data_IF_246569743938
#
_entry.id   IF_246569743938
#
_cell.length_a   1.000
_cell.length_b   1.000
_cell.length_c   1.000
_cell.angle_alpha   90.00
_cell.angle_beta   90.00
_cell.angle_gamma   90.00
#
_symmetry.space_group_name_H-M   'P 1'
#
loop_
_entity.id
_entity.type
_entity.pdbx_description
1 polymer ?
#
# COMPACT_ATOMS: atom_id res chain seq x y z
N UNK A 1 11.01 -9.16 -24.18
CA UNK A 1 10.18 -9.20 -23.46
C UNK A 1 9.02 -8.58 -23.67
N UNK A 2 7.51 -8.71 -23.12
CA UNK A 2 6.35 -8.07 -23.60
C UNK A 2 5.93 -6.75 -22.16
N UNK A 3 5.94 -6.14 -22.60
CA UNK A 3 5.21 -5.26 -21.57
C UNK A 3 4.14 -5.20 -20.60
N UNK A 4 3.52 -6.50 -21.11
CA UNK A 4 2.19 -7.41 -20.88
C UNK A 4 2.70 -8.35 -19.60
N UNK A 5 3.61 -8.88 -19.83
CA UNK A 5 4.43 -10.00 -18.75
C UNK A 5 4.62 -9.32 -16.75
N UNK A 6 5.57 -7.40 -17.36
CA UNK A 6 5.33 -7.19 -15.91
C UNK A 6 4.37 -6.87 -15.18
N UNK A 7 3.12 -6.83 -15.93
CA UNK A 7 1.74 -6.60 -15.05
C UNK A 7 0.35 -7.63 -14.83
N UNK A 8 1.12 -9.32 -15.90
CA UNK A 8 0.44 -10.21 -15.18
C UNK A 8 1.17 -11.51 -14.44
N UNK A 9 2.74 -11.27 -14.47
CA UNK A 9 3.15 -12.22 -13.50
C UNK A 9 3.34 -12.05 -12.30
N UNK A 10 2.99 -10.83 -11.79
CA UNK A 10 2.66 -10.55 -10.05
C UNK A 10 1.08 -10.97 -9.48
N UNK A 11 -0.02 -10.65 -10.40
CA UNK A 11 -1.59 -10.77 -9.87
C UNK A 11 -1.83 -12.47 -9.90
N UNK A 12 -0.98 -13.23 -10.30
CA UNK A 12 -0.80 -14.94 -10.79
C UNK A 12 -0.56 -15.27 -8.66
N UNK A 13 0.32 -14.44 -7.89
CA UNK A 13 0.85 -15.28 -6.88
C UNK A 13 0.25 -15.02 -6.02
N UNK A 14 -1.18 -14.26 -6.12
CA UNK A 14 -1.79 -13.68 -4.94
C UNK A 14 -3.23 -14.10 -4.47
N UNK A 15 -3.92 -14.50 -6.15
CA UNK A 15 -5.29 -14.82 -6.18
C UNK A 15 -6.62 -13.89 -6.18
N UNK A 16 -5.79 -12.49 -6.24
CA UNK A 16 -7.04 -11.53 -6.17
C UNK A 16 -6.63 -10.64 -7.90
N UNK A 17 -8.01 -10.27 -8.21
CA UNK A 17 -8.21 -9.76 -9.76
C UNK A 17 -7.29 -8.73 -9.88
N UNK A 18 -7.01 -8.34 -10.89
CA UNK A 18 -5.83 -7.13 -11.21
C UNK A 18 -6.71 -5.99 -11.15
N UNK A 19 -7.75 -5.89 -11.45
CA UNK A 19 -8.84 -4.62 -11.51
C UNK A 19 -8.95 -4.40 -9.99
N UNK A 20 -9.10 -5.35 -8.99
CA UNK A 20 -9.01 -4.93 -7.41
C UNK A 20 -7.66 -4.72 -6.78
N UNK A 21 -6.71 -5.01 -6.92
CA UNK A 21 -5.60 -4.17 -6.90
C UNK A 21 -5.56 -3.17 -7.01
N UNK A 22 -5.61 -2.71 -9.03
CA UNK A 22 -5.45 -1.66 -9.70
C UNK A 22 -6.27 -0.76 -8.92
N UNK A 23 -7.39 -1.06 -8.95
CA UNK A 23 -8.74 -0.16 -8.23
C UNK A 23 -8.24 0.50 -6.67
N UNK A 24 -7.75 -0.35 -5.82
CA UNK A 24 -7.00 -0.31 -4.33
C UNK A 24 -5.78 1.30 -4.39
N UNK A 25 -4.95 0.61 -5.58
CA UNK A 25 -3.68 1.12 -6.29
C UNK A 25 -4.11 2.48 -6.41
N UNK A 26 -5.33 2.74 -7.38
CA UNK A 26 -5.62 3.88 -7.94
C UNK A 26 -6.92 5.52 -6.79
N UNK A 27 -7.04 4.62 -6.14
CA UNK A 27 -7.73 5.28 -4.61
C UNK A 27 -6.72 5.91 -3.66
N UNK A 28 -5.31 5.21 -4.06
CA UNK A 28 -4.27 6.18 -2.90
C UNK A 28 -3.58 7.28 -4.34
N UNK A 29 -3.39 6.74 -5.05
CA UNK A 29 -3.01 7.31 -6.46
C UNK A 29 -3.39 8.90 -6.61
N UNK A 30 -4.68 9.20 -6.71
CA UNK A 30 -5.32 10.11 -7.38
C UNK A 30 -5.00 11.17 -6.29
N UNK A 31 -5.24 11.06 -4.63
CA UNK A 31 -5.26 12.02 -3.67
C UNK A 31 -3.68 12.42 -3.15
N UNK A 32 -2.64 11.53 -4.04
CA UNK A 32 -1.24 11.76 -3.51
C UNK A 32 -0.59 13.11 -4.83
N UNK A 33 -1.20 12.74 -5.74
CA UNK A 33 -1.14 13.80 -7.01
C UNK A 33 -1.78 14.79 -6.84
N UNK A 34 -3.29 14.90 -6.45
CA UNK A 34 -3.04 16.14 -5.99
C UNK A 34 -2.52 16.93 -4.53
N UNK A 35 -2.49 15.75 -4.05
CA UNK A 35 -1.37 16.63 -2.65
C UNK A 35 0.19 17.36 -2.88
N UNK A 36 0.64 16.29 -3.97
CA UNK A 36 1.97 16.91 -4.87
C UNK A 36 1.47 18.18 -5.75
N UNK A 37 0.44 17.91 -6.26
CA UNK A 37 0.04 19.31 -6.93
C UNK A 37 -0.57 20.72 -6.23
N UNK A 38 -1.11 20.39 -5.40
CA UNK A 38 -1.72 21.20 -4.28
C UNK A 38 -0.56 21.84 -3.19
N UNK A 39 1.32 21.16 -2.88
CA UNK A 39 2.23 21.12 -2.42
C UNK A 39 2.84 22.33 -3.58
N UNK A 40 2.96 21.89 -4.85
CA UNK A 40 3.24 22.70 -5.51
C UNK A 40 3.18 24.01 -6.00
N UNK A 41 2.18 24.42 -6.06
CA UNK A 41 1.15 25.45 -6.47
C UNK A 41 1.72 26.79 -4.45
N UNK A 42 1.42 25.57 -3.22
CA UNK A 42 1.77 26.47 -2.45
C UNK A 42 3.49 26.71 -2.60
N UNK A 43 4.04 25.91 -3.13
CA UNK A 43 5.74 26.61 -3.09
C UNK A 43 5.78 27.79 -4.24
N UNK A 44 5.09 28.10 -4.80
CA UNK A 44 5.00 29.46 -5.85
C UNK A 44 4.35 30.17 -4.96
N UNK A 45 2.73 29.80 -4.26
CA UNK A 45 2.24 31.09 -4.25
C UNK A 45 1.67 30.38 -2.19
N UNK A 46 2.75 30.83 -1.38
CA UNK A 46 2.98 30.35 -0.23
C UNK A 46 1.25 30.74 0.85
N UNK A 47 -0.12 31.57 -0.09
CA UNK A 47 -1.22 31.54 0.46
C UNK A 47 -2.22 30.67 -0.06
N UNK A 48 -1.92 30.05 -1.03
CA UNK A 48 -2.74 28.79 -1.26
C UNK A 48 -2.20 27.74 -1.15
N UNK A 49 -3.39 26.28 -1.09
CA UNK A 49 -3.44 25.01 -0.46
C UNK A 49 -2.34 25.31 1.12
N UNK A 50 -2.37 26.14 1.80
CA UNK A 50 -1.41 25.86 3.16
C UNK A 50 -1.54 24.06 4.08
N UNK A 51 -3.09 24.09 3.63
CA UNK A 51 -3.32 22.72 4.50
C UNK A 51 -3.68 21.55 3.78
N UNK A 52 -3.75 22.02 2.81
CA UNK A 52 -4.09 20.77 1.23
C UNK A 52 -3.38 19.26 1.58
N UNK A 53 -2.44 19.77 1.04
CA UNK A 53 -1.15 18.79 0.83
C UNK A 53 -1.16 17.72 1.96
N UNK A 54 -0.82 18.63 3.19
CA UNK A 54 -0.73 17.75 4.78
C UNK A 54 -1.93 17.10 5.17
N UNK A 55 -3.18 17.41 4.86
CA UNK A 55 -4.64 16.73 5.58
C UNK A 55 -4.68 15.68 4.26
N UNK A 56 -4.31 15.46 3.05
CA UNK A 56 -4.56 14.86 2.12
C UNK A 56 -3.40 13.56 2.72
N UNK A 57 -2.04 13.74 2.68
CA UNK A 57 -1.14 12.83 3.42
C UNK A 57 -1.44 12.43 4.66
N UNK A 58 -2.08 12.82 5.39
CA UNK A 58 -2.41 12.59 7.07
C UNK A 58 -3.50 11.72 7.18
N UNK A 59 -4.68 11.74 5.85
CA UNK A 59 -5.72 10.85 5.35
C UNK A 59 -5.11 9.77 5.17
N UNK A 60 -4.35 9.47 4.18
CA UNK A 60 -3.93 8.45 3.50
C UNK A 60 -3.07 7.62 4.50
N UNK A 61 -2.22 8.67 4.97
CA UNK A 61 -1.78 7.86 6.52
C UNK A 61 -2.84 6.66 7.13
N UNK A 62 -4.24 7.18 7.87
CA UNK A 62 -4.65 7.09 8.59
C UNK A 62 -5.00 6.19 7.93
N UNK A 63 -5.88 5.74 6.75
CA UNK A 63 -6.01 4.48 5.68
C UNK A 63 -5.41 3.66 5.58
N UNK A 64 -3.64 4.01 5.71
CA UNK A 64 -2.94 2.86 5.70
C UNK A 64 -3.32 2.01 7.19
N UNK A 65 -2.73 2.42 7.72
CA UNK A 65 -2.76 2.17 9.33
C UNK A 65 -4.00 1.53 9.73
N UNK A 66 -5.38 2.28 9.10
CA UNK A 66 -6.47 1.52 9.82
C UNK A 66 -6.77 0.46 8.74
N UNK A 67 -6.32 -0.01 8.07
CA UNK A 67 -6.34 -0.99 7.74
C UNK A 67 -5.14 -2.17 8.32
N UNK A 68 -5.87 -2.84 8.84
CA UNK A 68 -5.39 -4.39 9.54
C UNK A 68 -4.93 -5.38 8.33
N UNK A 69 -3.52 -5.51 8.37
CA UNK A 69 -2.92 -6.78 7.17
C UNK A 69 -3.66 -7.49 7.64
N UNK A 70 -4.54 -8.42 6.25
CA UNK A 70 -5.57 -9.60 6.37
C UNK A 70 -4.33 -10.83 7.07
N UNK A 71 -4.81 -11.00 8.38
CA UNK A 71 -4.05 -12.47 9.09
C UNK A 71 -3.56 -13.54 7.75
N UNK A 72 -2.59 -13.73 7.21
CA UNK A 72 -2.15 -14.68 7.13
C UNK A 72 -2.37 -15.65 7.54
N UNK A 73 -2.67 -16.33 6.95
CA UNK A 73 -3.13 -17.86 8.25
C UNK A 73 -1.58 -18.31 8.65
N UNK A 74 -1.55 -18.06 10.06
CA UNK A 74 0.00 -18.56 10.38
C UNK A 74 -0.07 -20.62 9.86
N UNK A 75 1.04 -20.54 8.40
CA UNK A 75 0.86 -22.04 8.19
C UNK A 75 1.32 -22.81 10.00
N UNK A 76 0.89 -23.47 9.70
CA UNK A 76 1.33 -24.23 11.40
C UNK A 76 2.52 -24.88 10.96
N UNK A 77 3.40 -24.42 11.92
CA UNK A 77 4.78 -25.39 11.41
C UNK A 77 4.42 -26.46 12.48
N UNK A 78 4.03 -27.81 11.76
CA UNK A 78 3.72 -28.66 12.36
C UNK A 78 5.12 -28.96 12.67
N UNK A 79 4.62 -29.68 14.20
CA UNK A 79 5.83 -29.76 15.09
C UNK A 79 6.92 -30.83 15.10
N UNK A 80 8.16 -30.44 14.48
CA UNK A 80 9.46 -31.19 14.65
C UNK A 80 10.49 -30.91 15.68
N UNK A 81 10.82 -31.36 16.19
CA UNK A 81 12.37 -31.63 17.33
C UNK A 81 12.77 -30.36 17.47
N UNK A 82 12.24 -29.72 19.01
CA UNK A 82 12.54 -29.39 20.62
C UNK A 82 13.34 -30.27 20.83
N UNK A 83 14.53 -30.11 20.32
CA UNK A 83 15.94 -31.02 21.28
C UNK A 83 15.85 -30.70 22.30
N UNK A 84 15.70 -31.80 23.69
CA UNK A 84 15.89 -30.87 24.91
C UNK A 84 17.23 -32.06 25.58
N UNK A 85 18.07 -30.79 25.91
CA UNK A 85 18.80 -31.55 26.78
C UNK A 85 18.66 -30.99 27.78
N UNK A 86 18.74 -32.66 28.75
CA UNK A 86 19.06 -32.63 30.11
C UNK A 86 19.87 -33.35 30.06
N UNK A 87 21.21 -33.11 30.25
CA UNK A 87 22.43 -33.83 30.60
C UNK A 87 23.36 -32.33 31.29
#
# INVERSE_FOLDING_TARGET
>A
MSLKRLFTEHPDSVGESYFEHMGVALSFAGPLIAAGFAALVHAFLPFLCVTTASATVKRLYARMTNRAPRAVPQAKTDGMMAWDPVI
#
